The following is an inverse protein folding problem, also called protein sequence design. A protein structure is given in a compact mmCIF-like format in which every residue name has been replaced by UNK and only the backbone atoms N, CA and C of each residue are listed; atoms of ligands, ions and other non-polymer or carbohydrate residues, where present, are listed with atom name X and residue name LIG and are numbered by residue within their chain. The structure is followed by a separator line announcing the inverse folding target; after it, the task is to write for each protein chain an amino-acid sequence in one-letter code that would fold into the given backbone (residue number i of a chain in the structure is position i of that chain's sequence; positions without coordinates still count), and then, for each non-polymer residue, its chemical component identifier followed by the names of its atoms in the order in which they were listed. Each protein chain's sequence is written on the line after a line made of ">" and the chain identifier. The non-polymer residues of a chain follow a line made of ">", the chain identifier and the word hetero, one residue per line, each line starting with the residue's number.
data_IF_235153589678
#
_entry.id   IF_235153589678
#
_cell.length_a   1.000
_cell.length_b   1.000
_cell.length_c   1.000
_cell.angle_alpha   90.00
_cell.angle_beta   90.00
_cell.angle_gamma   90.00
#
_symmetry.space_group_name_H-M   'P 1'
#
loop_
_entity.id
_entity.type
_entity.pdbx_description
1 polymer ?
#
# COMPACT_ATOMS: atom_id res chain seq x y z
N UNK A 1 5.01 15.58 -0.55
CA UNK A 1 3.97 15.42 -1.48
C UNK A 1 2.43 14.55 -0.87
N UNK A 2 1.74 15.09 -1.48
CA UNK A 2 0.17 14.91 -1.49
C UNK A 2 -0.14 13.62 -1.28
N UNK A 3 -0.71 12.76 -0.31
CA UNK A 3 -1.08 11.76 0.07
C UNK A 3 -2.52 11.32 -1.08
N UNK A 4 -2.20 10.84 -2.15
CA UNK A 4 -3.00 10.47 -3.56
C UNK A 4 -4.09 9.79 -3.51
N UNK A 5 -4.32 8.64 -2.18
CA UNK A 5 -6.03 8.20 -2.25
C UNK A 5 -6.30 9.08 -0.75
N UNK A 6 -6.19 10.09 -0.40
CA UNK A 6 -6.89 11.05 0.23
C UNK A 6 -7.68 11.94 0.46
N UNK A 7 -7.42 12.60 -0.80
CA UNK A 7 -8.36 13.74 -0.96
C UNK A 7 -9.50 14.20 -1.78
N UNK A 8 -10.61 13.96 -1.65
CA UNK A 8 -11.73 13.84 -2.53
C UNK A 8 -11.97 14.34 -3.72
N UNK A 9 -10.83 15.37 -3.62
CA UNK A 9 -10.65 16.02 -5.34
C UNK A 9 -10.23 15.14 -6.23
N UNK A 10 -8.82 14.32 -5.69
CA UNK A 10 -8.14 13.55 -6.54
C UNK A 10 -9.06 12.16 -6.73
N UNK A 11 -9.48 11.73 -6.00
CA UNK A 11 -10.53 10.36 -5.66
C UNK A 11 -11.59 10.91 -6.56
N UNK A 12 -12.14 12.05 -6.94
CA UNK A 12 -13.76 11.81 -7.97
C UNK A 12 -12.97 11.28 -9.33
N UNK A 13 -12.01 11.68 -9.93
CA UNK A 13 -11.98 11.87 -11.41
C UNK A 13 -11.37 9.93 -11.28
N UNK A 14 -11.03 9.26 -10.29
CA UNK A 14 -11.05 7.82 -10.45
C UNK A 14 -11.85 7.09 -10.33
N UNK A 15 -13.07 7.45 -9.02
CA UNK A 15 -14.47 7.17 -9.16
C UNK A 15 -15.42 7.04 -10.51
N UNK A 16 -15.19 7.98 -11.00
CA UNK A 16 -15.88 8.45 -12.64
C UNK A 16 -14.83 6.99 -13.56
N UNK A 17 -13.97 6.99 -13.43
CA UNK A 17 -13.72 5.67 -14.32
C UNK A 17 -14.24 4.23 -13.56
N UNK A 18 -14.18 3.94 -12.66
CA UNK A 18 -14.57 3.14 -12.03
C UNK A 18 -16.42 2.80 -11.99
N UNK A 19 -17.02 4.21 -11.85
CA UNK A 19 -18.21 3.90 -11.39
C UNK A 19 -19.02 3.63 -12.73
N UNK A 20 -17.94 4.08 -14.23
CA UNK A 20 -17.90 4.12 -15.79
C UNK A 20 -17.98 2.63 -15.65
N UNK A 21 -17.08 1.85 -15.18
CA UNK A 21 -16.41 0.28 -15.73
C UNK A 21 -17.47 -0.29 -15.23
N UNK A 22 -18.11 -0.12 -13.94
CA UNK A 22 -19.50 -0.91 -13.40
C UNK A 22 -20.86 -0.81 -14.36
N UNK A 23 -20.61 0.33 -14.65
CA UNK A 23 -22.07 0.54 -16.02
C UNK A 23 -23.01 1.62 -15.25
N UNK A 24 -22.28 2.48 -14.26
CA UNK A 24 -22.99 4.28 -14.01
C UNK A 24 -23.14 5.02 -14.55
N UNK A 25 -23.91 5.57 -14.94
CA UNK A 25 -24.36 7.00 -15.81
C UNK A 25 -23.86 7.92 -14.93
N UNK A 26 -22.83 8.27 -15.15
CA UNK A 26 -22.18 9.43 -14.71
C UNK A 26 -21.62 11.22 -15.09
N UNK A 27 -22.13 10.54 -16.44
CA UNK A 27 -22.35 12.11 -17.11
C UNK A 27 -22.81 13.39 -16.66
N UNK A 28 -24.07 12.90 -16.08
CA UNK A 28 -24.61 14.44 -14.92
C UNK A 28 -23.55 15.41 -13.88
N UNK A 29 -22.89 13.89 -13.29
CA UNK A 29 -21.66 14.60 -11.95
C UNK A 29 -20.65 14.90 -12.53
N UNK A 30 -20.14 14.00 -13.59
CA UNK A 30 -18.77 14.81 -14.34
C UNK A 30 -18.92 15.84 -14.95
N UNK A 31 -20.18 16.60 -15.58
CA UNK A 31 -20.42 17.65 -16.01
C UNK A 31 -20.10 18.86 -14.72
N UNK A 32 -21.05 18.46 -13.94
CA UNK A 32 -20.58 19.39 -12.87
C UNK A 32 -19.49 19.69 -12.36
N UNK A 33 -18.80 18.57 -11.88
CA UNK A 33 -17.41 18.68 -11.55
C UNK A 33 -16.30 19.57 -12.81
N UNK A 34 -16.79 19.75 -14.20
CA UNK A 34 -15.81 20.48 -14.78
C UNK A 34 -16.36 21.87 -15.14
N UNK A 35 -17.48 21.88 -14.62
CA UNK A 35 -18.55 23.07 -14.77
C UNK A 35 -17.73 24.13 -13.34
N UNK A 36 -17.34 23.18 -12.37
CA UNK A 36 -16.88 24.29 -11.30
C UNK A 36 -15.55 24.04 -11.40
N UNK A 37 -14.83 24.05 -12.63
CA UNK A 37 -13.09 23.86 -12.80
C UNK A 37 -12.85 22.87 -12.24
N UNK A 38 -13.01 21.18 -11.81
CA UNK A 38 -12.47 20.44 -11.85
C UNK A 38 -11.69 19.89 -12.81
N UNK A 39 -10.78 18.86 -13.03
CA UNK A 39 -9.91 18.16 -14.02
C UNK A 39 -10.69 16.87 -13.55
N UNK A 40 -11.44 16.50 -14.95
CA UNK A 40 -11.78 14.68 -14.77
C UNK A 40 -11.08 14.03 -15.13
N UNK A 41 -9.57 13.77 -15.16
CA UNK A 41 -8.59 13.14 -15.64
C UNK A 41 -8.34 12.33 -14.46
N UNK A 42 -7.86 10.95 -14.01
CA UNK A 42 -7.16 10.78 -12.83
C UNK A 42 -5.70 10.96 -13.02
N UNK A 43 -4.93 11.32 -12.14
CA UNK A 43 -3.61 12.13 -12.20
C UNK A 43 -2.54 10.23 -11.76
N UNK A 44 -1.84 10.48 -12.57
CA UNK A 44 -0.89 8.75 -13.07
C UNK A 44 -0.75 8.76 -11.26
N UNK A 45 0.07 9.76 -11.15
CA UNK A 45 0.50 10.29 -9.21
C UNK A 45 -0.39 9.43 -8.64
N UNK A 46 -1.89 10.27 -8.53
CA UNK A 46 -3.08 9.31 -7.53
C UNK A 46 -3.33 10.55 -6.93
N UNK A 47 -2.52 11.59 -7.08
CA UNK A 47 -2.91 13.48 -6.94
C UNK A 47 -2.35 14.45 -7.61
N UNK A 48 -3.43 15.58 -7.86
CA UNK A 48 -2.92 16.47 -8.20
C UNK A 48 -1.42 17.32 -7.24
N UNK A 49 -1.03 18.10 -8.34
CA UNK A 49 0.55 18.86 -7.79
C UNK A 49 -0.17 20.06 -6.63
N UNK A 50 -1.15 20.36 -6.68
CA UNK A 50 -1.59 21.55 -6.02
C UNK A 50 -3.23 21.00 -5.30
N UNK A 51 -3.27 21.13 -3.93
CA UNK A 51 -4.43 21.06 -3.54
C UNK A 51 -5.82 22.11 -3.51
N UNK A 52 -6.83 21.19 -4.13
CA UNK A 52 -7.85 22.39 -4.72
C UNK A 52 -8.81 22.81 -3.84
N UNK A 53 -9.30 24.30 -4.09
CA UNK A 53 -9.90 25.30 -3.38
C UNK A 53 -11.03 24.99 -2.44
N UNK A 54 -11.11 24.87 -1.34
CA UNK A 54 -12.08 24.76 -0.40
C UNK A 54 -13.25 24.22 -1.28
N UNK A 55 -14.06 24.92 -1.33
CA UNK A 55 -15.15 25.13 -2.13
C UNK A 55 -15.29 23.59 -3.18
N UNK A 56 -14.12 23.55 -3.66
CA UNK A 56 -13.81 22.64 -4.83
C UNK A 56 -13.87 21.38 -4.21
N UNK A 57 -13.09 21.04 -3.06
CA UNK A 57 -12.95 19.83 -2.51
C UNK A 57 -14.95 19.27 -1.64
N UNK A 58 -15.23 20.36 -1.20
CA UNK A 58 -16.42 20.29 -0.22
C UNK A 58 -17.42 19.62 -1.89
N UNK A 59 -17.60 20.25 -2.96
CA UNK A 59 -18.29 19.84 -3.99
C UNK A 59 -17.67 18.37 -4.28
N UNK A 60 -16.34 17.90 -4.23
CA UNK A 60 -15.59 16.98 -4.64
C UNK A 60 -16.56 15.21 -3.68
N UNK A 61 -17.06 15.76 -2.42
CA UNK A 61 -17.29 15.42 -1.22
C UNK A 61 -18.77 14.49 -1.52
N UNK A 62 -19.44 15.51 -2.40
CA UNK A 62 -20.87 15.75 -2.65
C UNK A 62 -20.69 14.87 -3.79
N UNK A 63 -20.53 14.31 -4.90
CA UNK A 63 -20.32 14.31 -6.31
C UNK A 63 -19.33 12.94 -5.80
N UNK A 64 -18.65 12.44 -4.65
CA UNK A 64 -18.82 10.81 -4.49
C UNK A 64 -19.92 10.26 -3.65
N UNK A 65 -20.17 11.08 -2.43
CA UNK A 65 -21.75 10.56 -2.40
C UNK A 65 -22.66 10.02 -3.29
N UNK A 66 -23.23 11.03 -4.35
CA UNK A 66 -23.98 11.03 -5.59
C UNK A 66 -23.29 9.72 -6.14
N UNK A 67 -22.56 9.28 -6.66
CA UNK A 67 -21.81 8.70 -7.55
C UNK A 67 -21.86 6.95 -6.77
N UNK A 68 -21.75 7.19 -5.20
CA UNK A 68 -22.13 5.70 -4.68
C UNK A 68 -23.46 5.77 -4.32
N UNK A 69 -24.30 6.53 -4.52
CA UNK A 69 -25.97 6.32 -4.39
C UNK A 69 -26.12 5.61 -5.81
N UNK A 70 -25.96 6.19 -6.78
CA UNK A 70 -26.08 5.85 -8.17
C UNK A 70 -26.29 3.99 -8.67
N UNK A 71 -27.36 3.97 -9.41
CA UNK A 71 -28.10 2.80 -9.22
C UNK A 71 -26.57 1.85 -9.81
N UNK A 72 -25.94 0.69 -9.63
CA UNK A 72 -25.24 0.23 -10.47
C UNK A 72 -26.14 -0.82 -11.38
N UNK A 73 -26.18 -1.34 -12.59
CA UNK A 73 -26.48 -2.34 -13.54
C UNK A 73 -26.09 -3.47 -12.61
N UNK A 74 -27.47 -4.76 -12.59
CA UNK A 74 -27.09 -6.07 -12.11
C UNK A 74 -26.11 -6.55 -12.94
N UNK A 75 -24.96 -7.59 -12.16
CA UNK A 75 -23.76 -7.81 -12.77
C UNK A 75 -24.09 -9.23 -12.16
N UNK A 76 -24.75 -10.48 -12.80
CA UNK A 76 -25.50 -11.84 -12.63
C UNK A 76 -23.81 -12.79 -12.42
N UNK A 77 -22.81 -12.26 -12.67
CA UNK A 77 -21.51 -13.21 -12.56
C UNK A 77 -20.66 -12.30 -11.29
N UNK A 78 -20.98 -11.42 -10.61
CA UNK A 78 -20.44 -10.95 -9.45
C UNK A 78 -21.68 -10.30 -8.34
N UNK A 79 -21.87 -11.27 -8.04
CA UNK A 79 -22.88 -11.49 -6.57
C UNK A 79 -22.18 -10.76 -5.51
N UNK A 80 -23.32 -9.97 -4.88
CA UNK A 80 -22.94 -9.67 -3.43
C UNK A 80 -22.77 -10.50 -2.48
N UNK A 81 -23.93 -10.92 -2.76
CA UNK A 81 -24.55 -12.00 -1.30
C UNK A 81 -23.06 -13.40 -0.99
N UNK A 82 -23.12 -13.72 0.08
CA UNK A 82 -21.49 -14.60 0.45
C UNK A 82 -22.19 -15.91 0.12
N UNK A 83 -23.44 -16.17 0.06
CA UNK A 83 -23.76 -17.89 -0.44
C UNK A 83 -23.94 -17.88 -2.29
N UNK A 84 -24.50 -16.96 -2.85
CA UNK A 84 -24.21 -16.45 -4.58
C UNK A 84 -22.75 -16.70 -4.68
N UNK A 85 -22.14 -15.99 -3.92
CA UNK A 85 -20.77 -15.86 -4.32
C UNK A 85 -20.09 -17.33 -4.11
N UNK A 86 -19.89 -17.80 -3.37
CA UNK A 86 -19.72 -19.01 -2.62
C UNK A 86 -19.94 -20.06 -3.80
N UNK A 87 -21.75 -19.83 -4.59
CA UNK A 87 -22.25 -20.77 -5.49
C UNK A 87 -21.27 -20.70 -6.59
N UNK A 88 -20.77 -19.75 -7.09
CA UNK A 88 -19.90 -19.43 -7.79
C UNK A 88 -18.39 -19.95 -7.55
N UNK A 89 -17.65 -19.67 -6.64
CA UNK A 89 -16.39 -20.34 -6.26
C UNK A 89 -16.11 -21.87 -7.30
N UNK A 90 -14.82 -21.58 -7.92
CA UNK A 90 -14.83 -23.21 -8.33
C UNK A 90 -14.45 -24.03 -6.92
N UNK A 91 -14.46 -25.24 -7.15
CA UNK A 91 -13.70 -26.16 -6.21
C UNK A 91 -12.39 -25.87 -5.96
N UNK A 92 -12.25 -26.16 -4.56
CA UNK A 92 -11.17 -25.49 -3.96
C UNK A 92 -9.56 -26.52 -4.47
N UNK A 93 -8.76 -25.55 -5.02
CA UNK A 93 -7.59 -25.82 -5.71
C UNK A 93 -6.63 -27.35 -4.27
N UNK A 94 -6.43 -27.72 -4.69
CA UNK A 94 -5.76 -28.91 -4.16
C UNK A 94 -4.00 -28.08 -4.17
N UNK A 95 -3.41 -27.40 -2.93
CA UNK A 95 -2.35 -26.54 -2.95
C UNK A 95 -1.33 -27.55 -2.92
N UNK A 96 0.01 -27.93 -3.18
CA UNK A 96 1.12 -28.90 -3.05
C UNK A 96 1.95 -28.08 -1.32
N UNK A 97 1.95 -29.42 -0.69
CA UNK A 97 2.26 -28.95 0.37
C UNK A 97 4.56 -29.07 0.38
N UNK A 98 4.77 -27.74 0.17
CA UNK A 98 5.90 -27.79 -0.48
C UNK A 98 6.91 -28.27 0.88
N UNK A 99 8.06 -28.62 0.81
CA UNK A 99 8.70 -29.17 1.88
C UNK A 99 9.96 -27.83 2.44
N UNK A 100 10.14 -27.96 3.83
CA UNK A 100 10.55 -26.44 4.07
C UNK A 100 11.47 -25.94 3.35
N UNK A 101 12.49 -26.63 2.71
CA UNK A 101 14.03 -25.78 1.59
C UNK A 101 12.86 -25.29 0.87
N UNK A 102 11.93 -25.35 0.15
CA UNK A 102 11.25 -25.04 -0.85
C UNK A 102 10.20 -23.59 -0.23
N UNK A 103 9.57 -23.64 0.48
CA UNK A 103 9.23 -22.76 1.31
C UNK A 103 10.10 -21.96 2.17
N UNK A 104 11.52 -22.18 2.56
CA UNK A 104 12.49 -20.88 2.84
C UNK A 104 12.76 -20.29 1.47
N UNK A 105 13.42 -20.65 0.32
CA UNK A 105 13.39 -20.51 -0.67
C UNK A 105 12.28 -19.28 -1.54
N UNK A 106 11.12 -19.77 -1.33
CA UNK A 106 9.78 -18.95 -1.48
C UNK A 106 9.92 -17.57 -1.09
N UNK A 107 10.32 -17.55 0.72
CA UNK A 107 10.22 -16.79 1.70
C UNK A 107 11.71 -15.21 1.05
N UNK A 108 12.91 -15.96 1.46
CA UNK A 108 14.31 -15.53 1.08
C UNK A 108 13.77 -14.85 -0.03
N UNK A 109 13.47 -15.79 -1.64
CA UNK A 109 13.19 -15.09 -2.88
C UNK A 109 12.39 -13.92 -3.02
N UNK A 110 11.43 -14.13 -2.11
CA UNK A 110 10.41 -12.68 -1.93
C UNK A 110 11.17 -11.53 -1.67
N UNK A 111 12.13 -11.86 0.39
CA UNK A 111 12.49 -10.59 0.70
C UNK A 111 13.64 -10.03 -0.60
N UNK A 112 14.50 -10.88 -1.18
CA UNK A 112 15.30 -10.37 -2.25
C UNK A 112 14.72 -9.86 -3.26
N UNK A 113 13.64 -10.20 -4.12
CA UNK A 113 13.04 -9.64 -5.08
C UNK A 113 12.31 -8.23 -5.05
N UNK A 114 11.67 -8.14 -3.23
CA UNK A 114 11.53 -6.87 -2.79
C UNK A 114 12.49 -5.68 -2.59
N UNK A 115 13.88 -6.79 -2.11
CA UNK A 115 14.78 -5.51 -1.72
C UNK A 115 15.60 -5.05 -2.92
N UNK A 116 15.26 -5.92 -4.32
CA UNK A 116 15.84 -5.36 -5.35
C UNK A 116 15.04 -4.42 -6.42
N UNK A 117 13.68 -4.62 -5.88
CA UNK A 117 12.83 -3.32 -6.89
C UNK A 117 12.32 -2.17 -6.26
N UNK A 118 12.87 -2.16 -4.80
CA UNK A 118 12.61 -1.09 -3.78
C UNK A 118 13.37 0.18 -4.41
N UNK A 119 14.62 0.12 -4.85
CA UNK A 119 15.48 1.72 -4.60
C UNK A 119 14.97 2.03 -6.78
N UNK A 120 14.24 1.26 -7.22
CA UNK A 120 14.10 1.67 -8.34
C UNK A 120 12.31 1.80 -8.94
N UNK A 121 11.27 1.66 -7.74
CA UNK A 121 9.92 1.68 -7.64
C UNK A 121 9.86 3.01 -8.57
N UNK A 122 8.89 2.89 -9.43
CA UNK A 122 8.24 3.79 -10.08
C UNK A 122 9.46 4.52 -11.17
N UNK A 123 10.79 3.85 -11.53
CA UNK A 123 11.43 3.78 -12.07
C UNK A 123 10.77 3.37 -13.61
N UNK A 124 11.15 3.99 -14.94
CA UNK A 124 10.13 3.18 -15.89
C UNK A 124 11.94 2.20 -16.28
N UNK A 125 11.47 1.32 -17.20
CA UNK A 125 12.20 0.46 -17.88
C UNK A 125 13.63 1.23 -18.20
N UNK A 126 13.10 1.63 -19.37
CA UNK A 126 14.40 2.89 -20.09
C UNK A 126 15.92 3.56 -19.03
N UNK A 127 14.82 3.54 -17.91
CA UNK A 127 15.71 4.61 -16.10
C UNK A 127 15.90 3.52 -15.92
N UNK A 128 15.78 1.96 -15.73
CA UNK A 128 16.11 1.28 -15.23
C UNK A 128 17.64 0.48 -15.71
N UNK A 129 17.43 0.24 -17.16
CA UNK A 129 18.57 0.22 -18.10
C UNK A 129 19.94 1.24 -18.28
N UNK A 130 19.33 2.49 -18.10
CA UNK A 130 20.26 3.50 -18.45
C UNK A 130 20.93 3.58 -17.17
N UNK A 131 20.79 2.97 -15.78
CA UNK A 131 21.06 3.79 -14.39
C UNK A 131 22.18 1.68 -14.62
N UNK A 132 21.76 1.05 -14.91
CA UNK A 132 22.47 -0.14 -14.69
C UNK A 132 23.68 -0.35 -15.80
N UNK A 133 23.53 0.35 -17.10
CA UNK A 133 24.54 0.51 -17.96
C UNK A 133 25.62 1.76 -18.02
N UNK A 134 25.00 2.52 -17.21
CA UNK A 134 26.50 3.57 -16.25
C UNK A 134 26.78 3.19 -15.57
N UNK A 135 26.39 2.43 -14.76
CA UNK A 135 27.35 1.58 -13.70
C UNK A 135 28.00 0.35 -13.68
N UNK A 136 28.05 0.12 -15.26
CA UNK A 136 28.86 -1.22 -15.43
C UNK A 136 27.66 -2.84 -14.86
N UNK A 137 26.29 -2.45 -14.84
CA UNK A 137 25.66 -3.29 -14.21
C UNK A 137 24.70 -3.88 -15.25
N UNK A 138 24.53 -4.13 -16.68
CA UNK A 138 23.63 -4.66 -17.72
C UNK A 138 24.04 -5.97 -18.42
N UNK A 139 23.28 -7.33 -18.31
CA UNK A 139 22.56 -7.30 -17.28
C UNK A 139 22.20 -7.17 -15.92
N UNK A 140 21.54 -7.11 -15.25
CA UNK A 140 21.10 -7.47 -13.83
C UNK A 140 21.29 -9.02 -13.48
N UNK A 141 23.02 -8.46 -12.57
CA UNK A 141 23.19 -9.96 -11.71
C UNK A 141 22.93 -9.78 -10.43
N UNK A 142 23.20 -8.60 -10.06
CA UNK A 142 23.57 -8.09 -8.33
C UNK A 142 22.27 -7.07 -7.95
N UNK A 143 22.59 -6.11 -6.56
CA UNK A 143 21.75 -5.06 -6.86
C UNK A 143 22.00 -3.98 -6.98
N UNK A 144 21.18 -3.11 -7.11
CA UNK A 144 21.32 -1.78 -7.72
C UNK A 144 22.15 -0.60 -6.67
N UNK A 145 23.39 -0.21 -7.29
CA UNK A 145 24.27 1.11 -6.64
C UNK A 145 24.36 2.54 -6.72
N UNK A 146 24.47 3.60 -5.96
CA UNK A 146 24.87 4.49 -6.64
C UNK A 146 26.27 4.84 -7.08
N UNK A 147 27.30 3.63 -6.23
CA UNK A 147 28.70 4.28 -6.23
C UNK A 147 28.59 3.89 -7.62
N UNK A 148 29.74 5.06 -8.55
CA UNK A 148 30.08 5.23 -9.61
C UNK A 148 28.68 5.76 -10.75
N UNK A 149 27.16 5.84 -10.45
CA UNK A 149 26.67 6.52 -11.50
C UNK A 149 26.92 7.84 -11.38
N UNK A 150 26.87 8.14 -12.92
CA UNK A 150 26.96 9.63 -12.80
C UNK A 150 26.11 10.72 -12.46
N UNK A 151 26.19 11.52 -12.03
CA UNK A 151 25.44 13.08 -11.66
C UNK A 151 24.03 13.00 -12.68
N UNK A 152 24.61 13.46 -13.96
CA UNK A 152 23.14 13.58 -14.94
C UNK A 152 22.09 12.47 -14.96
N UNK A 153 22.70 11.21 -14.86
CA UNK A 153 21.69 9.93 -14.99
C UNK A 153 20.86 9.65 -13.50
N UNK A 154 21.82 10.11 -12.20
CA UNK A 154 21.13 10.02 -11.39
C UNK A 154 19.84 11.45 -11.01
N UNK A 155 20.75 12.38 -11.57
CA UNK A 155 19.05 13.65 -11.90
C UNK A 155 18.10 13.26 -12.56
N UNK A 156 18.36 12.57 -13.86
CA UNK A 156 17.09 12.03 -14.77
C UNK A 156 16.65 10.96 -14.30
N UNK A 157 17.20 9.68 -13.35
CA UNK A 157 16.36 8.69 -12.85
C UNK A 157 16.71 8.85 -11.09
N UNK A 158 16.12 9.61 -10.25
CA UNK A 158 16.46 10.02 -8.99
C UNK A 158 15.81 8.76 -8.08
N UNK A 159 16.57 8.35 -7.02
CA UNK A 159 16.54 7.08 -6.17
C UNK A 159 15.32 7.75 -5.56
N UNK A 160 14.40 6.22 -5.45
CA UNK A 160 13.24 6.79 -4.29
C UNK A 160 14.19 7.24 -2.72
N UNK A 161 13.85 8.37 -2.12
CA UNK A 161 14.40 8.53 -1.09
C UNK A 161 13.99 7.71 -0.13
N UNK A 162 12.99 7.44 0.29
CA UNK A 162 12.52 6.18 1.59
C UNK A 162 13.35 4.80 1.43
N UNK A 163 13.76 4.22 0.31
CA UNK A 163 13.94 2.72 0.01
C UNK A 163 15.60 3.10 -0.17
N UNK A 164 16.30 3.96 -0.98
CA UNK A 164 17.34 3.93 -1.73
C UNK A 164 18.52 3.98 -0.21
N UNK A 165 18.26 4.64 0.84
CA UNK A 165 19.37 4.96 2.20
C UNK A 165 19.35 3.14 2.69
N UNK A 166 18.66 2.16 2.34
CA UNK A 166 18.67 1.05 2.69
C UNK A 166 18.58 -0.09 1.99
N UNK A 167 18.62 -0.26 0.73
CA UNK A 167 18.12 -0.59 -0.47
C UNK A 167 19.00 -0.77 -1.60
N UNK A 168 20.12 0.25 -1.66
CA UNK A 168 21.41 0.36 -2.27
C UNK A 168 22.09 -0.93 -1.90
N UNK A 169 23.18 -1.22 -2.58
CA UNK A 169 24.07 -2.22 -2.32
C UNK A 169 25.30 -2.22 -1.58
N UNK A 170 25.63 -0.80 -1.28
CA UNK A 170 26.46 -0.38 -0.33
C UNK A 170 26.25 -0.13 0.86
N UNK A 171 24.36 -0.12 1.08
CA UNK A 171 23.59 0.26 2.38
C UNK A 171 23.06 -0.86 2.42
N UNK A 172 23.10 -2.36 2.32
CA UNK A 172 22.31 -3.44 2.69
C UNK A 172 22.83 -3.62 3.84
N UNK A 173 21.81 -4.05 4.90
CA UNK A 173 21.71 -4.55 6.04
C UNK A 173 20.56 -5.01 5.99
N UNK A 174 20.48 -6.65 5.41
CA UNK A 174 19.08 -7.19 5.72
C UNK A 174 18.12 -6.83 4.65
N UNK A 175 16.95 -6.75 4.64
CA UNK A 175 15.69 -6.80 3.77
C UNK A 175 15.16 -5.65 5.12
N UNK A 176 15.06 -4.34 4.31
CA UNK A 176 14.18 -3.26 5.35
C UNK A 176 12.77 -3.43 5.41
N UNK A 177 12.08 -3.56 6.17
CA UNK A 177 10.58 -3.20 6.00
C UNK A 177 9.82 -2.67 4.90
N UNK A 178 8.85 -3.67 4.85
CA UNK A 178 7.97 -3.69 3.12
C UNK A 178 6.68 -4.15 3.42
N UNK A 179 5.92 -3.53 2.29
CA UNK A 179 4.71 -4.38 2.87
C UNK A 179 3.98 -5.44 1.79
N UNK A 180 5.40 -5.40 0.98
CA UNK A 180 5.22 -6.99 0.08
C UNK A 180 5.81 -8.77 1.45
N UNK A 181 5.96 -7.97 2.07
CA UNK A 181 6.31 -8.69 3.28
C UNK A 181 5.64 -8.76 4.69
N UNK A 182 4.89 -7.78 4.73
CA UNK A 182 4.26 -7.62 5.49
C UNK A 182 2.38 -7.59 5.94
N UNK A 183 2.16 -8.14 4.48
CA UNK A 183 1.25 -8.91 4.04
C UNK A 183 1.12 -9.94 3.86
N UNK A 184 1.82 -10.83 3.82
CA UNK A 184 2.08 -12.33 3.78
C UNK A 184 2.47 -12.91 5.18
N UNK A 185 2.88 -11.86 6.21
CA UNK A 185 3.39 -12.43 7.32
C UNK A 185 1.83 -11.92 8.03
N UNK A 186 0.85 -11.35 7.86
CA UNK A 186 -0.44 -10.51 8.32
C UNK A 186 -1.07 -12.13 8.00
N UNK A 187 -1.28 -12.48 6.32
CA UNK A 187 -2.22 -13.92 6.15
C UNK A 187 -1.82 -14.65 6.81
N UNK A 188 -0.59 -15.23 6.95
CA UNK A 188 0.11 -16.32 7.56
C UNK A 188 -0.33 -16.71 9.57
N UNK A 189 -0.24 -15.23 9.28
CA UNK A 189 -0.57 -15.39 11.21
C UNK A 189 -2.27 -15.40 11.26
N UNK A 190 -3.12 -15.05 10.66
CA UNK A 190 -4.57 -15.04 10.84
C UNK A 190 -4.88 -16.86 10.39
N UNK A 191 -4.18 -16.96 9.32
CA UNK A 191 -4.44 -19.06 9.25
C UNK A 191 -3.95 -19.83 10.49
N UNK A 192 -2.57 -19.34 11.08
CA UNK A 192 -2.75 -19.89 11.99
C UNK A 192 -3.20 -19.52 12.90
N UNK A 193 -3.98 -18.37 13.43
CA UNK A 193 -4.99 -18.70 14.85
C UNK A 193 -6.50 -18.97 14.20
N UNK A 194 -6.76 -19.34 12.71
CA UNK A 194 -8.01 -19.99 12.46
C UNK A 194 -7.85 -21.14 12.61
N UNK A 195 -6.37 -22.59 13.16
CA UNK A 195 -6.62 -23.66 13.02
C UNK A 195 -7.46 -24.29 14.67
N UNK A 196 -8.41 -23.61 14.96
CA UNK A 196 -8.98 -24.49 15.72
C UNK A 196 -10.57 -24.05 16.84
N UNK A 197 -11.49 -23.62 15.92
CA UNK A 197 -12.72 -23.72 16.15
C UNK A 197 -13.57 -23.92 14.95
N UNK A 198 -14.57 -24.58 15.63
CA UNK A 198 -15.69 -25.63 15.04
C UNK A 198 -16.58 -24.57 13.96
N UNK A 199 -17.02 -25.04 12.91
CA UNK A 199 -17.97 -24.73 11.48
C UNK A 199 -19.21 -24.37 12.59
N UNK A 200 -19.28 -22.75 12.65
CA UNK A 200 -20.46 -21.77 12.76
C UNK A 200 -19.94 -20.19 12.31
N UNK A 201 -20.35 -19.91 11.47
CA UNK A 201 -20.23 -19.09 10.66
C UNK A 201 -19.58 -17.85 11.22
N UNK A 202 -18.50 -17.51 11.21
CA UNK A 202 -17.70 -15.73 11.57
C UNK A 202 -18.73 -14.83 10.30
N UNK A 203 -19.09 -14.08 11.34
CA UNK A 203 -19.40 -12.34 10.34
C UNK A 203 -18.50 -11.80 9.49
N UNK A 204 -18.53 -11.72 8.55
CA UNK A 204 -17.14 -11.31 7.17
C UNK A 204 -16.70 -10.36 8.09
N UNK A 205 -17.62 -9.40 9.61
CA UNK A 205 -16.84 -8.54 9.92
C UNK A 205 -15.38 -8.94 10.33
N UNK A 206 -15.02 -9.85 11.44
CA UNK A 206 -14.19 -10.52 12.29
C UNK A 206 -12.83 -10.49 11.06
N UNK A 207 -13.58 -11.12 9.68
CA UNK A 207 -12.63 -10.94 8.65
C UNK A 207 -11.85 -9.65 8.21
N UNK A 208 -12.53 -8.35 8.05
CA UNK A 208 -11.96 -6.79 7.88
C UNK A 208 -11.48 -6.28 9.30
N UNK A 209 -11.65 -6.53 9.87
CA UNK A 209 -12.07 -6.01 11.41
C UNK A 209 -9.77 -6.33 11.98
N UNK A 210 -9.91 -7.00 12.13
CA UNK A 210 -8.14 -8.23 12.14
C UNK A 210 -7.37 -7.64 11.36
N UNK A 211 -7.59 -7.54 9.54
CA UNK A 211 -6.83 -6.62 8.71
C UNK A 211 -6.56 -5.39 9.07
N UNK A 212 -7.19 -4.52 9.37
CA UNK A 212 -8.04 -2.86 9.69
C UNK A 212 -7.02 -2.83 10.93
N UNK A 213 -7.01 -3.84 11.80
CA UNK A 213 -6.36 -3.40 12.98
C UNK A 213 -4.71 -3.65 13.29
N UNK A 214 -3.94 -3.99 12.37
CA UNK A 214 -2.96 -4.28 11.46
C UNK A 214 -2.73 -3.52 10.80
N UNK A 215 -3.44 -2.38 9.93
CA UNK A 215 -2.68 -1.46 9.21
C UNK A 215 -2.47 -0.38 9.97
N UNK A 216 -1.75 0.81 9.09
CA UNK A 216 -1.58 1.56 9.91
C UNK A 216 -2.22 2.87 10.08
N UNK A 217 -3.66 2.40 9.60
CA UNK A 217 -4.53 3.58 10.04
C UNK A 217 -5.23 3.24 10.79
N UNK A 218 -5.72 2.20 11.09
CA UNK A 218 -6.68 0.90 12.38
C UNK A 218 -6.60 1.22 13.88
N UNK A 219 -5.64 2.49 14.53
CA UNK A 219 -5.72 2.89 15.63
C UNK A 219 -6.92 3.71 16.09
N UNK A 220 -8.40 3.35 15.98
CA UNK A 220 -9.76 3.32 17.17
C UNK A 220 -9.33 3.00 18.44
N UNK A 221 -9.20 4.20 19.50
CA UNK A 221 -8.77 3.68 20.48
C UNK A 221 -10.23 2.57 21.22
N UNK A 222 -9.59 1.85 21.88
CA UNK A 222 -10.76 0.41 21.99
C UNK A 222 -11.73 1.39 23.16
N UNK A 223 -12.68 0.84 22.98
CA UNK A 223 -14.21 1.38 24.34
C UNK A 223 -14.02 0.27 25.04
N UNK A 224 -13.27 -0.74 25.02
CA UNK A 224 -13.38 -2.09 26.62
C UNK A 224 -11.92 -2.78 26.76
N UNK A 225 -11.93 -2.99 27.61
CA UNK A 225 -10.56 -4.27 28.49
C UNK A 225 -10.39 -5.42 27.47
N UNK A 226 -9.51 -5.62 26.48
CA UNK A 226 -9.47 -6.89 26.02
C UNK A 226 -8.14 -7.59 26.85
N UNK A 227 -9.53 -8.77 27.20
CA UNK A 227 -8.68 -10.43 27.84
C UNK A 227 -8.50 -10.96 26.83
N UNK A 228 -7.26 -10.87 26.34
CA UNK A 228 -6.63 -11.63 25.19
C UNK A 228 -4.80 -11.59 24.92
N UNK A 229 -4.07 -12.45 25.59
CA UNK A 229 -2.77 -12.03 25.05
C UNK A 229 -2.73 -12.52 23.72
N UNK A 230 -2.75 -11.11 23.00
CA UNK A 230 -2.08 -11.56 21.42
C UNK A 230 -1.17 -9.99 21.02
N UNK A 231 0.22 -10.14 21.17
CA UNK A 231 0.84 -8.61 20.77
C UNK A 231 0.46 -7.95 20.87
N UNK A 232 0.35 -7.19 22.43
CA UNK A 232 0.71 -6.16 23.13
C UNK A 232 1.91 -5.61 23.71
N UNK A 233 2.99 -6.21 23.42
CA UNK A 233 4.47 -5.57 23.08
C UNK A 233 5.37 -5.74 22.57
N UNK A 234 5.08 -4.63 21.54
CA UNK A 234 6.55 -4.38 20.65
C UNK A 234 5.98 -3.06 19.25
N UNK A 235 5.42 -2.01 20.18
CA UNK A 235 5.30 -0.93 19.44
C UNK A 235 4.84 0.76 20.01
N UNK A 236 5.54 1.09 21.28
CA UNK A 236 5.91 2.38 21.60
C UNK A 236 7.28 2.34 22.38
N UNK A 237 8.09 2.81 21.59
CA UNK A 237 9.14 4.05 21.55
C UNK A 237 10.19 4.56 20.92
N UNK A 238 9.38 5.25 19.54
CA UNK A 238 10.15 6.09 18.97
C UNK A 238 9.04 7.77 19.38
N UNK A 239 9.70 8.37 20.17
CA UNK A 239 9.52 9.41 20.48
C UNK A 239 9.86 9.77 21.73
N UNK A 240 11.54 10.47 22.55
CA UNK A 240 11.72 11.44 23.31
C UNK A 240 13.39 11.23 23.76
N UNK A 241 14.24 11.56 22.83
CA UNK A 241 15.31 12.19 22.90
C UNK A 241 15.06 13.40 23.05
N UNK A 242 14.76 13.70 24.07
CA UNK A 242 14.97 15.34 24.96
C UNK A 242 16.52 15.53 25.38
N UNK A 243 16.80 16.60 25.09
CA UNK A 243 18.15 17.09 25.16
C UNK A 243 18.51 17.57 26.27
N UNK A 244 18.97 16.95 27.41
CA UNK A 244 19.53 17.54 28.82
C UNK A 244 21.35 17.44 28.27
N UNK A 245 21.33 18.83 27.80
CA UNK A 245 23.23 19.55 28.60
C UNK A 245 23.19 19.32 29.64
N UNK A 246 24.05 18.64 29.91
CA UNK A 246 24.61 18.90 31.73
C UNK A 246 26.03 19.40 32.13
N UNK A 247 25.63 21.07 32.35
CA UNK A 247 26.89 21.61 32.60
C UNK A 247 27.73 21.11 33.33
N UNK A 248 28.99 20.38 33.15
CA UNK A 248 30.05 20.86 34.06
C UNK A 248 30.74 21.71 34.08
N UNK A 249 30.20 22.04 35.81
CA UNK A 249 31.36 23.25 36.05
C UNK A 249 32.23 22.61 37.13
N UNK A 250 33.17 23.29 36.68
CA UNK A 250 34.89 23.42 37.88
C UNK A 250 34.90 23.18 39.16
N UNK A 251 35.30 22.04 39.74
CA UNK A 251 36.39 22.01 40.60
C UNK A 251 37.42 21.16 41.20
N UNK A 252 38.47 21.93 41.46
CA UNK A 252 39.92 21.23 41.48
C UNK A 252 40.60 21.36 40.41
#
# INVERSE_FOLDING_TARGET
>A
MRLTWAQPEDLLAHEFVQSAAEGKDVTSVRERWIAAGGDPAPAVSGAGPRPAPPALRALARTLLDELAALPCPAAPHEPDGWDEIAALLPAAPVLPRPGADRTLGAWTGRAAGCLLGKPVEKIPREGIEEILRATGRWPLDRWFTAVGLPDDVAARWPWNRRSAPASLEENISGMPEDDDLNYPILALSRSRCWNGTTASSPPTMSRSSGWNSCLPGGCSPPSAPRTGTCWTRARCRKRRRTSTRSANGSAR
#
